data_IF_238691110880
#
_entry.id   IF_238691110880
#
_cell.length_a   1.000
_cell.length_b   1.000
_cell.length_c   1.000
_cell.angle_alpha   90.00
_cell.angle_beta   90.00
_cell.angle_gamma   90.00
#
_symmetry.space_group_name_H-M   'P 1'
#
loop_
_entity.id
_entity.type
_entity.pdbx_description
1 polymer ?
#
# COMPACT_ATOMS: atom_id res chain seq x y z
N UNK A 1 50.62 27.25 -49.01
CA UNK A 1 52.27 26.54 -48.39
C UNK A 1 51.50 25.49 -46.75
N UNK A 2 51.43 24.47 -47.09
CA UNK A 2 51.24 23.85 -46.09
C UNK A 2 50.49 24.30 -45.05
N UNK A 3 50.04 22.63 -44.21
CA UNK A 3 50.00 21.41 -44.34
C UNK A 3 48.49 20.49 -43.58
N UNK A 4 48.05 20.12 -44.19
CA UNK A 4 46.69 18.91 -43.29
C UNK A 4 47.75 17.92 -42.01
N UNK A 5 47.68 18.07 -40.78
CA UNK A 5 48.14 17.16 -39.62
C UNK A 5 46.98 16.87 -39.01
N UNK A 6 46.24 15.94 -39.13
CA UNK A 6 45.12 15.12 -38.59
C UNK A 6 45.92 14.46 -36.98
N UNK A 7 45.93 14.54 -36.13
CA UNK A 7 46.36 13.54 -34.72
C UNK A 7 44.68 13.75 -34.14
N UNK A 8 44.60 12.21 -33.75
CA UNK A 8 43.56 12.13 -33.03
C UNK A 8 44.16 11.19 -31.55
N UNK A 9 43.96 11.28 -30.32
CA UNK A 9 44.01 10.69 -29.03
C UNK A 9 43.04 11.44 -28.41
N UNK A 10 42.11 11.17 -27.62
CA UNK A 10 41.65 9.76 -26.71
C UNK A 10 42.60 9.47 -25.41
N UNK A 11 41.62 10.38 -24.41
CA UNK A 11 41.41 9.45 -23.22
C UNK A 11 41.26 10.61 -22.16
N UNK A 12 40.11 10.31 -21.59
CA UNK A 12 39.76 9.62 -20.51
C UNK A 12 39.47 10.93 -19.59
N UNK A 13 38.41 10.95 -18.94
CA UNK A 13 38.44 11.52 -16.92
C UNK A 13 37.36 12.01 -16.56
N UNK A 14 37.00 10.81 -15.84
CA UNK A 14 35.27 10.79 -15.37
C UNK A 14 35.76 11.94 -14.25
N UNK A 15 34.34 12.01 -13.60
CA UNK A 15 34.02 12.91 -12.14
C UNK A 15 33.91 14.51 -12.73
N UNK A 16 32.45 14.75 -12.62
CA UNK A 16 31.58 15.25 -11.47
C UNK A 16 30.00 15.02 -11.76
N UNK A 17 29.30 13.96 -11.03
CA UNK A 17 28.10 13.88 -10.68
C UNK A 17 27.53 15.36 -10.22
N UNK A 18 27.09 16.14 -11.20
CA UNK A 18 26.61 17.20 -10.39
C UNK A 18 25.23 16.95 -9.91
N UNK A 19 25.26 16.62 -8.35
CA UNK A 19 24.28 16.61 -7.77
C UNK A 19 23.30 18.44 -7.39
N UNK A 20 22.59 17.89 -8.48
CA UNK A 20 21.18 18.76 -8.67
C UNK A 20 20.07 17.95 -7.86
N UNK A 21 19.99 17.67 -6.91
CA UNK A 21 19.08 17.06 -5.85
C UNK A 21 17.80 17.81 -6.04
N UNK A 22 16.68 17.87 -7.36
CA UNK A 22 15.83 18.85 -7.28
C UNK A 22 14.66 17.47 -7.77
N UNK A 23 14.21 16.67 -7.07
CA UNK A 23 12.99 16.15 -7.27
C UNK A 23 12.36 16.75 -6.35
N UNK A 24 11.31 18.07 -6.79
CA UNK A 24 10.40 18.66 -6.24
C UNK A 24 9.52 18.25 -7.24
N UNK A 25 9.27 16.15 -7.01
CA UNK A 25 8.37 15.74 -8.04
C UNK A 25 6.90 16.30 -6.42
N UNK A 26 6.63 17.34 -6.82
CA UNK A 26 4.33 17.72 -6.50
C UNK A 26 3.94 17.01 -7.69
N UNK A 27 3.79 15.80 -7.21
CA UNK A 27 3.08 14.68 -8.15
C UNK A 27 1.74 14.58 -6.67
N UNK A 28 1.05 15.41 -6.43
CA UNK A 28 -0.16 15.84 -5.95
C UNK A 28 -1.20 15.00 -7.21
N UNK A 29 -0.77 13.86 -7.45
CA UNK A 29 -1.74 13.27 -8.15
C UNK A 29 -2.50 12.04 -8.04
N UNK A 30 -3.97 12.44 -7.70
CA UNK A 30 -4.72 11.01 -7.11
C UNK A 30 -5.12 10.30 -8.25
N UNK A 31 -3.68 9.37 -8.34
CA UNK A 31 -4.19 8.39 -9.02
C UNK A 31 -5.13 7.21 -8.39
N UNK A 32 -6.06 6.67 -8.88
CA UNK A 32 -6.98 5.83 -8.04
C UNK A 32 -6.43 4.34 -8.75
N UNK A 33 -6.07 3.96 -7.99
CA UNK A 33 -5.50 2.29 -8.26
C UNK A 33 -7.14 1.76 -8.60
N UNK A 34 -6.56 0.92 -9.46
CA UNK A 34 -7.31 -0.15 -10.15
C UNK A 34 -7.44 -1.77 -9.29
N UNK A 35 -8.32 -2.62 -9.33
CA UNK A 35 -8.38 -3.67 -9.17
C UNK A 35 -7.18 -4.75 -9.89
N UNK A 36 -6.79 -4.43 -11.02
CA UNK A 36 -5.77 -5.25 -11.14
C UNK A 36 -4.49 -5.07 -10.67
N UNK A 37 -3.91 -3.29 -10.13
CA UNK A 37 -2.83 -2.94 -9.30
C UNK A 37 -2.99 -3.73 -8.22
N UNK A 38 -4.16 -3.77 -7.48
CA UNK A 38 -4.46 -4.81 -6.01
C UNK A 38 -3.71 -5.97 -6.31
N UNK A 39 -4.22 -6.77 -7.41
CA UNK A 39 -3.87 -8.17 -7.79
C UNK A 39 -2.56 -8.77 -7.71
N UNK A 40 -1.82 -7.61 -8.59
CA UNK A 40 -0.55 -7.45 -9.25
C UNK A 40 0.30 -7.50 -7.92
N UNK A 41 0.29 -6.21 -7.30
CA UNK A 41 0.84 -6.15 -5.77
C UNK A 41 0.45 -7.22 -4.82
N UNK A 42 -0.86 -8.19 -4.47
CA UNK A 42 -1.03 -9.19 -3.35
C UNK A 42 -0.24 -10.43 -3.50
N UNK A 43 0.27 -10.64 -5.42
CA UNK A 43 0.48 -12.24 -5.64
C UNK A 43 2.37 -11.26 -5.30
N UNK A 44 2.66 -10.45 -5.61
CA UNK A 44 4.13 -10.08 -6.05
C UNK A 44 4.83 -10.37 -4.54
N UNK A 45 5.99 -11.30 -3.92
CA UNK A 45 6.83 -10.89 -3.14
C UNK A 45 6.90 -9.49 -2.72
N UNK A 46 7.53 -8.78 -1.25
CA UNK A 46 7.78 -8.40 -0.87
C UNK A 46 9.23 -7.33 -1.54
N UNK A 47 9.52 -7.75 -1.84
CA UNK A 47 11.01 -7.54 -2.04
C UNK A 47 10.80 -7.23 -3.89
N UNK A 48 9.61 -7.94 -4.42
CA UNK A 48 9.62 -7.02 -5.84
C UNK A 48 8.54 -6.20 -6.27
N UNK A 49 8.24 -5.67 -5.24
CA UNK A 49 7.22 -4.25 -4.91
C UNK A 49 7.71 -3.57 -5.45
N UNK A 50 6.60 -3.21 -6.74
CA UNK A 50 7.26 -1.47 -6.86
C UNK A 50 6.80 -0.72 -5.55
N UNK A 51 7.73 0.36 -5.31
CA UNK A 51 7.24 1.60 -4.34
C UNK A 51 6.17 1.87 -4.17
N UNK A 52 4.62 2.49 -5.68
CA UNK A 52 3.53 2.38 -5.70
C UNK A 52 3.06 1.15 -5.33
N UNK A 53 2.86 -0.29 -5.55
CA UNK A 53 2.50 -1.48 -4.87
C UNK A 53 2.37 -1.05 -3.60
N UNK A 54 3.67 -0.69 -2.76
CA UNK A 54 3.66 -1.18 -1.39
C UNK A 54 2.98 0.07 -0.90
N UNK A 55 2.74 1.16 -1.38
CA UNK A 55 2.44 2.68 -0.96
C UNK A 55 0.68 2.47 -0.99
N UNK A 56 0.04 1.61 -1.90
CA UNK A 56 -1.06 1.12 -2.42
C UNK A 56 -1.68 -0.20 -0.70
N UNK A 57 -0.65 -0.78 -0.76
CA UNK A 57 -1.25 -2.28 0.10
C UNK A 57 -1.06 -1.43 1.58
N UNK A 58 0.36 -0.39 2.18
CA UNK A 58 -0.19 0.42 3.29
C UNK A 58 -1.05 1.25 3.29
N UNK A 59 -1.70 1.88 2.46
CA UNK A 59 -3.02 2.91 2.24
C UNK A 59 -4.09 1.53 2.87
N UNK A 60 -4.49 0.68 1.81
CA UNK A 60 -4.93 -0.20 1.93
C UNK A 60 -5.41 -0.64 3.06
N UNK A 61 -4.40 -1.31 3.80
CA UNK A 61 -4.24 -1.58 5.18
C UNK A 61 -4.64 -0.87 6.46
N UNK A 62 -4.33 0.36 6.29
CA UNK A 62 -4.53 1.41 7.14
C UNK A 62 -6.39 1.69 7.19
N UNK A 63 -6.46 2.32 5.65
CA UNK A 63 -7.97 2.53 5.67
C UNK A 63 -8.46 1.20 6.38
N UNK A 64 -8.33 -0.02 6.53
CA UNK A 64 -9.12 -1.41 6.70
C UNK A 64 -8.75 -1.37 8.44
N UNK A 65 -7.69 -1.24 9.14
CA UNK A 65 -7.34 -0.93 10.31
C UNK A 65 -8.18 0.62 10.85
N UNK A 66 -8.01 1.44 10.51
CA UNK A 66 -8.88 2.85 11.08
C UNK A 66 -10.64 2.63 10.88
N UNK A 67 -10.96 2.03 10.26
CA UNK A 67 -12.14 1.50 10.17
C UNK A 67 -12.96 0.10 10.57
N UNK A 68 -12.28 -0.62 10.58
CA UNK A 68 -12.69 -2.04 10.81
C UNK A 68 -13.06 -1.88 12.85
N UNK A 69 -14.23 -2.23 13.21
CA UNK A 69 -14.40 -1.86 14.87
C UNK A 69 -15.48 -3.40 14.79
N UNK A 70 -15.68 -3.43 16.26
CA UNK A 70 -16.30 -4.83 16.93
C UNK A 70 -17.07 -4.31 17.16
N UNK A 71 -18.57 -4.84 16.79
CA UNK A 71 -19.94 -4.37 17.36
C UNK A 71 -21.04 -5.79 17.24
N UNK A 72 -21.16 -5.81 19.08
CA UNK A 72 -22.04 -7.08 18.89
C UNK A 72 -21.42 -8.27 18.78
N UNK A 73 -20.08 -8.53 18.98
CA UNK A 73 -19.13 -9.41 18.70
C UNK A 73 -18.75 -9.80 17.06
N UNK A 74 -19.12 -8.85 16.23
CA UNK A 74 -18.89 -9.20 14.89
C UNK A 74 -17.97 -7.79 14.55
N UNK A 75 -16.88 -8.53 13.40
CA UNK A 75 -16.38 -7.61 12.98
C UNK A 75 -17.29 -6.61 11.81
N UNK A 76 -17.11 -5.44 12.20
CA UNK A 76 -17.79 -4.55 11.30
C UNK A 76 -16.81 -3.45 10.80
N UNK A 77 -16.74 -3.79 9.34
CA UNK A 77 -16.33 -2.18 7.82
C UNK A 77 -17.39 -0.72 8.06
N UNK A 78 -16.96 0.01 8.87
CA UNK A 78 -17.61 1.21 9.15
C UNK A 78 -17.73 2.53 7.57
N UNK A 79 -16.61 2.56 7.25
CA UNK A 79 -16.05 3.14 6.12
C UNK A 79 -17.47 2.83 5.08
N UNK A 80 -18.39 3.70 4.13
CA UNK A 80 -18.88 3.66 3.04
C UNK A 80 -18.35 3.42 1.40
N UNK A 81 -18.78 2.68 0.74
CA UNK A 81 -18.47 2.61 -0.37
C UNK A 81 -17.64 4.07 -1.05
N UNK A 82 -18.46 4.77 -0.79
CA UNK A 82 -18.44 6.14 -1.85
C UNK A 82 -17.17 6.78 -0.94
N UNK A 83 -17.05 7.17 0.53
CA UNK A 83 -15.71 7.21 0.82
C UNK A 83 -14.53 6.60 0.61
N UNK A 84 -14.43 5.24 0.26
CA UNK A 84 -13.12 4.27 0.08
C UNK A 84 -12.87 4.73 -1.16
N UNK A 85 -13.88 4.71 -2.30
CA UNK A 85 -13.26 4.79 -3.97
C UNK A 85 -12.83 6.49 -3.66
N UNK A 86 -13.55 7.52 -2.80
CA UNK A 86 -12.62 9.05 -3.10
C UNK A 86 -11.40 9.04 -2.24
N UNK A 87 -10.97 7.95 -1.33
CA UNK A 87 -9.77 7.33 -1.25
C UNK A 87 -8.68 7.15 -2.34
N UNK A 88 -9.33 6.75 -3.68
CA UNK A 88 -8.76 6.28 -4.67
C UNK A 88 -8.63 4.61 -4.73
N UNK A 89 -9.59 3.84 -3.99
CA UNK A 89 -9.09 2.39 -3.57
C UNK A 89 -10.60 1.91 -4.88
N UNK A 90 -10.38 0.93 -5.69
CA UNK A 90 -10.99 0.69 -6.30
C UNK A 90 -12.41 -0.01 -5.50
N UNK A 91 -13.59 0.37 -6.32
CA UNK A 91 -15.02 -0.28 -5.31
C UNK A 91 -14.86 -1.81 -5.23
N UNK A 92 -14.34 -2.85 -5.97
CA UNK A 92 -13.87 -4.04 -5.96
C UNK A 92 -13.34 -4.70 -4.83
N UNK A 93 -12.34 -4.20 -4.31
CA UNK A 93 -11.93 -4.10 -3.20
C UNK A 93 -13.10 -4.10 -1.87
N UNK A 94 -13.44 -2.75 -1.78
CA UNK A 94 -14.85 -2.44 -1.08
C UNK A 94 -15.45 -3.88 -0.43
N UNK A 95 -16.24 -4.54 -1.99
CA UNK A 95 -17.08 -5.53 -2.19
C UNK A 95 -16.08 -7.18 -1.63
N UNK A 96 -14.84 -6.93 -1.78
CA UNK A 96 -14.09 -7.92 -1.20
C UNK A 96 -13.68 -7.99 0.51
N UNK A 97 -13.51 -6.72 1.00
CA UNK A 97 -13.46 -6.26 2.66
C UNK A 97 -15.04 -6.63 2.98
N UNK A 98 -16.30 -6.49 2.39
CA UNK A 98 -17.18 -6.67 3.30
C UNK A 98 -17.86 -8.26 2.75
N UNK A 99 -17.09 -9.07 2.23
CA UNK A 99 -17.04 -10.12 1.78
C UNK A 99 -16.53 -11.22 3.09
N UNK A 100 -15.40 -10.58 2.96
CA UNK A 100 -14.50 -11.23 3.90
C UNK A 100 -14.75 -10.98 5.43
N UNK A 101 -15.32 -9.72 5.91
CA UNK A 101 -15.90 -9.45 7.05
C UNK A 101 -17.01 -10.69 7.39
N UNK A 102 -18.46 -10.85 6.45
CA UNK A 102 -19.45 -11.74 6.83
C UNK A 102 -18.59 -12.56 6.32
N UNK A 103 -17.84 -13.64 5.98
CA UNK A 103 -17.26 -14.90 5.85
C UNK A 103 -16.85 -15.07 7.36
N UNK A 104 -15.94 -14.11 7.40
CA UNK A 104 -14.70 -13.96 9.17
C UNK A 104 -16.60 -14.12 10.26
N UNK A 105 -16.98 -13.18 10.24
CA UNK A 105 -18.49 -13.41 11.06
C UNK A 105 -19.07 -14.44 11.14
N UNK A 106 -18.95 -15.13 9.78
CA UNK A 106 -19.87 -16.83 9.96
C UNK A 106 -19.22 -17.51 10.49
N UNK A 107 -17.77 -17.56 10.10
CA UNK A 107 -16.58 -18.76 10.65
C UNK A 107 -16.94 -18.70 12.33
N UNK A 108 -16.56 -16.97 12.93
CA UNK A 108 -16.71 -16.94 14.29
C UNK A 108 -17.97 -17.13 15.26
N UNK A 109 -19.11 -17.39 14.76
CA UNK A 109 -20.52 -17.49 15.00
C UNK A 109 -20.31 -18.86 15.03
N UNK A 110 -19.48 -19.40 14.89
CA UNK A 110 -19.51 -21.56 15.22
C UNK A 110 -18.52 -21.73 16.37
N UNK A 111 -17.56 -20.98 16.44
CA UNK A 111 -16.82 -21.12 17.45
C UNK A 111 -17.74 -20.44 18.83
N UNK A 112 -17.08 -21.20 20.25
CA UNK A 112 -17.61 -20.60 21.04
C UNK A 112 -17.01 -19.24 21.67
N UNK A 113 -18.01 -18.01 22.15
CA UNK A 113 -17.59 -16.96 22.47
C UNK A 113 -16.39 -16.57 23.74
N UNK A 114 -16.53 -17.78 24.55
CA UNK A 114 -15.65 -17.49 25.79
C UNK A 114 -13.78 -18.18 25.23
N UNK A 115 -13.75 -18.70 23.26
CA UNK A 115 -12.31 -18.83 23.36
C UNK A 115 -11.40 -17.69 22.73
N UNK A 116 -12.13 -16.99 22.41
CA UNK A 116 -11.93 -15.43 21.59
C UNK A 116 -12.06 -14.24 22.29
N UNK A 117 -11.32 -13.08 22.25
CA UNK A 117 -11.42 -11.83 22.53
C UNK A 117 -11.83 -11.05 21.17
N UNK A 118 -12.40 -10.47 20.32
CA UNK A 118 -12.78 -9.80 19.34
C UNK A 118 -11.92 -8.25 19.44
N UNK A 119 -11.82 -7.62 20.21
CA UNK A 119 -11.68 -6.41 20.88
C UNK A 119 -10.19 -6.71 21.18
N UNK A 120 -9.58 -7.76 21.54
CA UNK A 120 -8.28 -8.12 21.78
C UNK A 120 -7.56 -8.40 20.93
N UNK A 121 -8.12 -9.11 19.62
CA UNK A 121 -7.78 -8.99 18.09
C UNK A 121 -7.67 -8.38 17.86
N UNK A 122 -8.81 -7.31 17.83
CA UNK A 122 -8.73 -5.80 16.69
C UNK A 122 -7.57 -5.41 17.19
N UNK A 123 -7.36 -4.84 18.64
CA UNK A 123 -6.60 -4.09 19.25
C UNK A 123 -5.24 -4.58 18.51
N UNK A 124 -4.53 -5.68 18.50
CA UNK A 124 -3.41 -6.36 18.82
C UNK A 124 -3.47 -6.50 16.94
N UNK A 125 -4.29 -5.99 15.79
CA UNK A 125 -4.43 -6.04 14.58
C UNK A 125 -3.54 -4.42 14.40
N UNK A 126 -4.43 -3.85 15.00
CA UNK A 126 -4.06 -1.84 14.97
C UNK A 126 -3.11 -1.87 15.25
N UNK A 127 -2.91 -2.67 16.50
CA UNK A 127 -1.15 -1.89 17.12
C UNK A 127 -0.10 -2.79 15.67
N UNK A 128 -0.11 -3.96 15.19
CA UNK A 128 0.41 -4.35 14.34
C UNK A 128 0.96 -3.55 13.10
N UNK A 129 -0.72 -3.14 12.66
CA UNK A 129 -0.63 -1.84 11.21
C UNK A 129 0.28 -0.75 11.98
N UNK A 130 0.12 -0.43 13.15
CA UNK A 130 0.68 1.05 13.22
C UNK A 130 2.03 0.90 13.42
N UNK A 131 3.16 -0.41 13.89
CA UNK A 131 4.30 -0.44 13.83
C UNK A 131 4.67 -0.53 12.34
N UNK A 132 3.82 -1.05 11.35
CA UNK A 132 4.46 -1.56 9.78
C UNK A 132 4.34 0.17 9.59
N UNK A 133 3.28 0.72 9.21
CA UNK A 133 3.62 2.22 8.98
C UNK A 133 4.64 3.37 9.54
N UNK A 134 5.10 2.93 10.81
CA UNK A 134 5.93 3.48 11.27
C UNK A 134 7.79 3.23 10.99
N UNK A 135 7.64 1.73 10.29
CA UNK A 135 8.71 1.37 9.64
C UNK A 135 9.28 1.42 8.16
N UNK A 136 8.16 2.15 7.69
CA UNK A 136 8.33 2.50 6.39
C UNK A 136 8.43 3.71 5.96
N UNK A 137 8.31 5.14 7.00
CA UNK A 137 9.36 6.27 7.15
C UNK A 137 10.17 6.49 7.47
#
# INVERSE_FOLDING_TARGET
MRKITLILAIAVGFVACRSGRNSGVKTSQKVGYTFSDYNLARKAPDHLRTPEQQTMLIQLSKIVADHMVVEQNQMVFKMSEEAFVKKGMPKELYADIQKNMETNNKYLATMDPSEFDLDEMLKNFKASMNRLSSSAN
#
